data_IF_477257558873
#
_entry.id   IF_477257558873
#
_cell.length_a   1.000
_cell.length_b   1.000
_cell.length_c   1.000
_cell.angle_alpha   90.00
_cell.angle_beta   90.00
_cell.angle_gamma   90.00
#
_symmetry.space_group_name_H-M   'P 1'
#
loop_
_entity.id
_entity.type
_entity.pdbx_description
1 polymer ?
#
# COMPACT_ATOMS: atom_id res chain seq x y z
N UNK A 1 -7.82 -26.20 6.68
CA UNK A 1 -8.58 -25.06 6.80
C UNK A 1 -7.40 -23.81 6.08
N UNK A 2 -7.57 -23.50 4.95
CA UNK A 2 -6.75 -22.45 4.56
C UNK A 2 -6.91 -20.69 5.13
N UNK A 3 -5.82 -19.82 4.53
CA UNK A 3 -5.93 -18.68 4.91
C UNK A 3 -6.72 -17.47 3.38
N UNK A 4 -7.49 -16.35 4.22
CA UNK A 4 -8.01 -15.19 3.31
C UNK A 4 -6.81 -14.37 2.81
N UNK A 5 -6.63 -13.97 1.85
CA UNK A 5 -5.44 -12.97 1.96
C UNK A 5 -6.17 -12.06 1.23
N UNK A 6 -6.51 -10.41 0.94
CA UNK A 6 -7.40 -9.50 0.34
C UNK A 6 -6.54 -8.11 0.36
N UNK A 7 -6.02 -8.02 -1.20
CA UNK A 7 -4.81 -6.59 -1.34
C UNK A 7 -5.79 -5.78 -1.63
N UNK A 8 -5.97 -4.74 -0.99
CA UNK A 8 -6.39 -3.25 -1.58
C UNK A 8 -5.56 -2.21 -1.87
N UNK A 9 -6.09 -1.51 -3.24
CA UNK A 9 -5.67 -0.21 -2.81
C UNK A 9 -5.33 0.31 -4.47
N UNK A 10 -4.58 1.02 -4.95
CA UNK A 10 -4.16 1.39 -5.95
C UNK A 10 -3.49 0.96 -7.10
N UNK A 11 -2.59 1.20 -8.02
CA UNK A 11 -1.81 0.32 -8.97
C UNK A 11 -0.80 -0.91 -8.59
N UNK A 12 -0.61 0.24 -7.67
CA UNK A 12 0.69 -1.15 -7.22
C UNK A 12 -0.13 -2.39 -6.70
N UNK A 13 -1.06 -2.23 -5.49
CA UNK A 13 -2.01 -3.41 -5.32
C UNK A 13 -2.11 -4.61 -6.71
N UNK A 14 -2.41 -3.22 -7.96
CA UNK A 14 -3.30 -4.36 -9.25
C UNK A 14 -1.72 -4.88 -9.70
N UNK A 15 -0.68 -3.92 -9.45
CA UNK A 15 0.58 -4.68 -10.29
C UNK A 15 0.71 -4.85 -11.24
N UNK A 16 0.38 -2.80 -11.93
CA UNK A 16 0.43 -2.08 -13.28
C UNK A 16 2.44 -2.45 -13.35
N UNK A 17 2.83 -2.46 -14.65
CA UNK A 17 4.37 -2.94 -14.85
C UNK A 17 4.81 -3.78 -14.60
N UNK A 18 3.94 -5.12 -14.24
CA UNK A 18 4.22 -6.29 -13.91
C UNK A 18 3.54 -7.66 -14.89
N UNK A 19 3.69 -7.26 -15.78
CA UNK A 19 2.60 -8.41 -17.00
C UNK A 19 2.87 -9.61 -16.28
N UNK A 20 4.20 -10.46 -16.20
CA UNK A 20 4.32 -11.79 -15.65
C UNK A 20 4.51 -11.48 -14.46
N UNK A 21 4.43 -10.97 -13.37
CA UNK A 21 4.64 -11.40 -12.03
C UNK A 21 2.80 -11.09 -11.22
N UNK A 22 2.42 -10.26 -12.03
CA UNK A 22 0.87 -9.64 -11.10
C UNK A 22 1.43 -8.68 -10.17
N UNK A 23 2.52 -8.58 -9.63
CA UNK A 23 2.66 -7.34 -8.72
C UNK A 23 2.99 -7.91 -7.35
N UNK A 24 2.93 -7.17 -6.74
CA UNK A 24 3.89 -7.60 -5.34
C UNK A 24 3.03 -8.37 -4.10
N UNK A 25 1.60 -8.63 -4.83
CA UNK A 25 0.61 -9.34 -3.76
C UNK A 25 0.20 -10.65 -4.38
N UNK A 26 0.62 -11.18 -5.60
CA UNK A 26 0.71 -12.69 -5.55
C UNK A 26 2.14 -13.57 -4.94
N UNK A 27 3.15 -12.66 -5.48
CA UNK A 27 4.34 -13.19 -5.18
C UNK A 27 4.44 -13.28 -3.06
N UNK A 28 3.58 -12.12 -2.49
CA UNK A 28 3.72 -12.26 -1.05
C UNK A 28 2.61 -13.38 -0.70
N UNK A 29 1.38 -13.64 -1.31
CA UNK A 29 0.63 -14.73 -1.28
C UNK A 29 1.94 -16.40 -0.83
N UNK A 30 2.20 -16.35 -1.80
CA UNK A 30 3.31 -17.48 -2.42
C UNK A 30 4.04 -17.72 -0.75
N UNK A 31 4.71 -16.09 -0.89
CA UNK A 31 5.47 -16.28 0.58
C UNK A 31 5.03 -16.87 1.97
N UNK A 32 3.68 -15.97 2.16
CA UNK A 32 2.61 -16.44 3.04
C UNK A 32 2.44 -18.49 2.98
N UNK A 33 2.28 -18.84 2.37
CA UNK A 33 1.63 -20.16 1.93
C UNK A 33 3.07 -21.15 2.44
N UNK A 34 4.21 -20.45 1.61
CA UNK A 34 5.84 -21.46 2.43
C UNK A 34 5.56 -21.10 3.93
N UNK A 35 5.30 -19.91 4.63
CA UNK A 35 5.57 -19.74 5.97
C UNK A 35 4.65 -19.85 6.60
N UNK A 36 3.80 -19.68 6.34
CA UNK A 36 2.33 -21.09 7.29
C UNK A 36 2.29 -21.91 6.90
N UNK A 37 2.39 -22.79 6.04
CA UNK A 37 2.50 -24.29 5.45
C UNK A 37 1.18 -24.34 5.38
N UNK A 38 0.15 -23.64 4.71
CA UNK A 38 -0.96 -23.53 4.75
C UNK A 38 -1.46 -23.10 3.25
N UNK A 39 -2.79 -23.39 2.59
CA UNK A 39 -3.27 -22.21 1.72
C UNK A 39 -3.90 -21.27 1.68
N UNK A 40 -2.89 -19.82 0.94
CA UNK A 40 -4.08 -18.79 1.12
C UNK A 40 -5.04 -18.19 0.09
N UNK A 41 -6.26 -18.60 0.02
CA UNK A 41 -6.54 -18.01 -1.02
C UNK A 41 -7.31 -16.50 -1.54
N UNK A 42 -6.49 -16.16 -2.63
CA UNK A 42 -6.08 -14.63 -2.67
C UNK A 42 -7.43 -13.84 -3.66
N UNK A 43 -7.48 -12.73 -3.19
CA UNK A 43 -8.53 -11.66 -3.35
C UNK A 43 -7.37 -10.40 -4.33
N UNK A 44 -7.58 -9.88 -4.93
CA UNK A 44 -7.26 -8.51 -5.41
C UNK A 44 -8.03 -7.10 -5.73
N UNK A 45 -8.12 -6.10 -5.20
CA UNK A 45 -9.33 -5.04 -5.27
C UNK A 45 -8.11 -3.89 -5.30
N UNK A 46 -6.88 -4.01 -6.29
CA UNK A 46 -6.47 -3.02 -6.52
C UNK A 46 -6.85 -2.14 -8.22
N UNK A 47 -7.10 -0.61 -8.26
CA UNK A 47 -7.45 0.39 -8.68
C UNK A 47 -6.73 1.31 -9.64
N UNK A 48 -6.32 1.22 -10.50
CA UNK A 48 -5.14 1.87 -11.17
C UNK A 48 -5.69 3.18 -10.84
N UNK A 49 -4.60 3.97 -9.96
CA UNK A 49 -4.79 5.70 -9.86
C UNK A 49 -5.94 5.90 -8.50
N UNK A 50 -6.16 4.94 -7.74
CA UNK A 50 -6.58 5.17 -6.87
C UNK A 50 -6.25 6.45 -6.02
N UNK A 51 -7.14 6.89 -5.81
CA UNK A 51 -6.30 7.92 -4.33
C UNK A 51 -7.13 7.29 -2.51
N UNK A 52 -6.50 7.94 -1.45
CA UNK A 52 -7.13 7.75 0.18
C UNK A 52 -8.56 8.07 -0.07
N UNK A 53 -8.79 9.31 -0.62
CA UNK A 53 -10.30 9.84 -0.64
C UNK A 53 -11.22 8.42 -2.02
N UNK A 54 -11.01 8.56 -2.57
CA UNK A 54 -11.66 7.29 -3.42
C UNK A 54 -11.83 5.71 -2.61
N UNK A 55 -10.60 5.39 -2.02
CA UNK A 55 -10.20 4.20 -1.19
C UNK A 55 -11.50 4.24 0.21
N UNK A 56 -11.35 5.49 0.67
CA UNK A 56 -12.43 5.62 1.92
C UNK A 56 -14.18 5.12 1.37
N UNK A 57 -14.71 5.44 0.88
CA UNK A 57 -16.12 5.00 0.96
C UNK A 57 -15.85 3.65 -0.17
N UNK A 58 -15.26 3.30 -0.20
CA UNK A 58 -15.10 1.67 -0.74
C UNK A 58 -14.78 0.83 0.58
N UNK A 59 -13.95 0.84 1.32
CA UNK A 59 -13.96 0.04 2.64
C UNK A 59 -15.04 0.62 3.30
N UNK A 60 -15.63 1.67 3.38
CA UNK A 60 -16.92 2.04 4.59
C UNK A 60 -18.47 1.72 3.41
N UNK A 61 -18.69 1.89 2.37
CA UNK A 61 -19.90 1.49 1.91
C UNK A 61 -19.86 0.02 0.53
N UNK A 62 -18.86 -0.08 -0.01
CA UNK A 62 -19.12 -0.91 -1.08
C UNK A 62 -19.01 -2.27 -0.33
N UNK A 63 -20.05 -2.78 -0.31
CA UNK A 63 -20.40 -4.15 -0.06
C UNK A 63 -19.38 -5.37 -0.43
N UNK A 64 -18.80 -5.44 -1.75
CA UNK A 64 -17.68 -6.43 -2.18
C UNK A 64 -16.28 -6.27 -1.45
N UNK A 65 -15.81 -5.03 -0.97
CA UNK A 65 -14.66 -4.41 -0.69
C UNK A 65 -15.06 -5.17 1.02
N UNK A 66 -15.83 -4.63 1.58
CA UNK A 66 -16.69 -4.88 2.90
C UNK A 66 -16.62 -6.26 3.17
N UNK A 67 -16.87 -7.30 2.22
CA UNK A 67 -17.11 -8.52 2.08
C UNK A 67 -15.72 -9.64 2.24
N UNK A 68 -14.82 -8.85 1.41
CA UNK A 68 -13.61 -9.37 0.81
C UNK A 68 -12.39 -9.31 1.99
N UNK A 69 -12.82 -8.17 2.72
CA UNK A 69 -11.88 -7.55 3.81
C UNK A 69 -12.66 -8.30 5.29
N UNK A 70 -13.78 -8.77 5.51
CA UNK A 70 -14.58 -8.98 6.45
C UNK A 70 -13.70 -10.53 6.37
N UNK A 71 -13.75 -11.34 5.33
CA UNK A 71 -13.75 -12.90 5.40
C UNK A 71 -11.49 -12.91 5.35
N UNK A 72 -11.21 -11.80 5.08
CA UNK A 72 -9.78 -11.64 4.96
C UNK A 72 -8.59 -12.09 6.50
N UNK A 73 -8.07 -12.88 6.42
CA UNK A 73 -7.19 -13.15 7.51
C UNK A 73 -6.00 -12.51 7.61
N UNK A 74 -5.33 -11.82 6.29
CA UNK A 74 -4.26 -11.00 5.84
C UNK A 74 -4.44 -10.29 4.96
N UNK A 75 -4.14 -8.54 4.81
CA UNK A 75 -4.50 -7.47 4.29
C UNK A 75 -3.60 -6.96 4.04
N UNK A 76 -3.21 -6.53 3.10
CA UNK A 76 -2.44 -5.61 2.23
C UNK A 76 -2.96 -4.42 1.83
N UNK A 77 -2.41 -3.24 2.28
CA UNK A 77 -2.82 -1.82 1.10
C UNK A 77 -1.78 -1.08 0.45
N UNK A 78 -1.83 -0.74 0.03
CA UNK A 78 -1.09 0.56 -0.88
C UNK A 78 -2.12 1.36 -1.24
N UNK A 79 -1.68 3.05 -0.48
CA UNK A 79 -2.48 4.06 -1.22
C UNK A 79 -1.58 5.30 -0.42
N UNK A 80 -1.85 6.18 -1.27
CA UNK A 80 -1.63 7.41 -0.81
C UNK A 80 -0.60 8.93 -1.62
N UNK A 81 0.24 7.40 -2.70
CA UNK A 81 1.18 8.10 -3.69
C UNK A 81 0.67 9.31 -4.85
N UNK A 82 -0.95 8.58 -5.04
CA UNK A 82 -1.84 8.90 -6.01
C UNK A 82 -2.73 10.30 -5.69
N UNK A 83 -2.72 10.52 -4.37
CA UNK A 83 -3.08 11.83 -3.99
C UNK A 83 -2.05 12.92 -4.15
N UNK A 84 -0.53 12.45 -4.15
CA UNK A 84 0.36 13.95 -4.56
C UNK A 84 0.32 13.64 -5.88
N UNK A 85 0.13 13.61 -6.79
CA UNK A 85 0.15 13.68 -8.36
C UNK A 85 0.15 14.89 -8.76
N UNK A 86 -1.30 15.31 -8.72
CA UNK A 86 -1.49 16.30 -9.11
C UNK A 86 -0.97 17.58 -9.00
N UNK A 87 -0.33 17.77 -7.44
CA UNK A 87 0.87 18.67 -7.03
C UNK A 87 2.55 18.57 -7.49
N UNK A 88 2.24 16.79 -7.57
CA UNK A 88 4.12 16.81 -8.40
C UNK A 88 3.94 17.31 -9.74
N UNK A 89 2.74 16.86 -10.86
CA UNK A 89 2.97 18.02 -11.81
C UNK A 89 2.92 19.15 -11.96
N UNK A 90 2.35 19.39 -10.83
CA UNK A 90 2.23 21.51 -10.92
C UNK A 90 3.82 21.33 -10.37
N UNK A 91 4.49 21.26 -9.85
CA UNK A 91 5.94 21.30 -9.35
C UNK A 91 6.93 21.34 -10.55
N UNK A 92 6.36 20.21 -11.62
CA UNK A 92 7.06 19.65 -12.60
C UNK A 92 7.14 20.88 -13.82
N UNK A 93 5.93 21.79 -13.64
CA UNK A 93 6.03 22.62 -14.88
C UNK A 93 6.03 24.00 -14.78
N UNK A 94 6.29 24.41 -13.37
CA UNK A 94 7.04 25.78 -12.99
C UNK A 94 6.20 26.35 -12.78
N UNK A 95 5.06 25.85 -11.47
CA UNK A 95 3.85 26.35 -11.21
C UNK A 95 4.50 26.86 -9.44
N UNK A 96 5.16 27.79 -9.22
CA UNK A 96 5.76 27.97 -7.69
C UNK A 96 4.32 27.42 -6.55
N UNK A 97 3.25 27.85 -6.73
CA UNK A 97 1.84 27.31 -6.22
C UNK A 97 2.08 25.51 -5.59
N UNK A 98 2.59 25.03 -5.72
CA UNK A 98 2.41 23.58 -5.40
C UNK A 98 3.16 23.13 -4.08
N UNK A 99 3.59 23.75 -3.38
CA UNK A 99 4.31 23.51 -1.74
C UNK A 99 3.25 23.30 -0.95
N UNK A 100 2.20 24.92 -0.76
CA UNK A 100 1.36 24.49 -0.32
C UNK A 100 0.54 23.72 0.03
N UNK A 101 0.13 23.18 -1.56
CA UNK A 101 -0.81 22.20 -1.89
C UNK A 101 -0.43 20.87 -1.19
N UNK A 102 1.05 20.40 -1.50
CA UNK A 102 1.53 19.36 -0.80
C UNK A 102 1.23 18.87 0.34
N UNK A 103 1.60 19.87 1.39
CA UNK A 103 1.07 19.99 2.63
C UNK A 103 -0.12 19.45 2.81
N UNK A 104 -0.90 20.30 2.51
CA UNK A 104 -2.74 19.82 2.22
C UNK A 104 -2.78 18.68 1.78
N UNK A 105 -2.09 18.13 1.18
CA UNK A 105 -2.57 16.90 0.15
C UNK A 105 -2.24 15.62 1.42
N UNK A 106 -0.94 15.83 1.92
CA UNK A 106 -0.37 15.06 3.21
C UNK A 106 -1.55 14.94 4.30
N UNK A 107 -1.70 16.10 4.60
CA UNK A 107 -3.05 16.33 5.92
C UNK A 107 -4.49 15.48 5.26
N UNK A 108 -4.95 15.72 3.98
CA UNK A 108 -6.11 14.92 3.65
C UNK A 108 -5.55 13.56 3.63
N UNK A 109 -4.82 12.86 2.78
CA UNK A 109 -4.32 11.56 2.88
C UNK A 109 -3.96 10.96 4.15
N UNK A 110 -3.11 11.82 5.47
CA UNK A 110 -3.18 11.05 6.90
C UNK A 110 -4.55 10.90 7.32
N UNK A 111 -5.37 11.67 7.26
CA UNK A 111 -6.90 11.78 7.59
C UNK A 111 -7.58 10.73 7.30
N UNK A 112 -7.62 10.33 5.80
CA UNK A 112 -8.52 9.18 4.79
C UNK A 112 -7.93 7.79 5.37
N UNK A 113 -6.39 7.60 5.57
CA UNK A 113 -5.89 6.34 5.54
C UNK A 113 -5.75 6.33 7.37
N UNK A 114 -5.90 7.22 8.15
CA UNK A 114 -6.40 6.37 9.29
C UNK A 114 -8.03 6.01 9.64
N UNK A 115 -8.60 7.41 8.43
CA UNK A 115 -10.39 6.18 8.51
C UNK A 115 -10.16 4.85 8.40
N UNK A 116 -9.64 4.51 6.76
CA UNK A 116 -9.76 2.94 6.22
C UNK A 116 -9.10 2.59 7.33
N UNK A 117 -7.88 2.59 8.38
CA UNK A 117 -7.47 1.70 8.75
C UNK A 117 -8.36 1.36 9.99
N UNK A 118 -8.79 2.41 10.59
CA UNK A 118 -10.17 2.23 11.38
C UNK A 118 -11.75 1.42 11.03
N UNK A 119 -11.59 1.96 9.93
CA UNK A 119 -12.50 0.89 9.44
C UNK A 119 -12.51 -0.71 9.14
N UNK A 120 -11.45 -0.98 8.64
CA UNK A 120 -11.20 -2.31 8.52
C UNK A 120 -11.16 -2.78 9.97
N UNK A 121 -10.48 -2.14 11.15
CA UNK A 121 -10.53 -2.72 12.31
C UNK A 121 -12.09 -2.85 12.77
N UNK A 122 -12.70 -2.45 12.15
CA UNK A 122 -14.68 -2.17 12.59
C UNK A 122 -15.08 -3.11 11.99
N UNK A 123 -14.86 -3.58 10.54
CA UNK A 123 -15.34 -4.74 10.03
C UNK A 123 -14.86 -5.94 10.52
N UNK A 124 -13.36 -5.67 11.05
CA UNK A 124 -12.90 -6.91 11.59
C UNK A 124 -13.60 -7.16 12.96
N UNK A 125 -14.34 -6.30 13.71
CA UNK A 125 -14.76 -6.38 14.86
C UNK A 125 -15.60 -7.43 15.24
N UNK A 126 -15.47 -8.19 16.54
CA UNK A 126 -16.38 -9.33 16.98
C UNK A 126 -15.56 -10.49 16.32
N UNK A 127 -14.68 -10.52 15.42
CA UNK A 127 -14.00 -11.89 14.76
C UNK A 127 -13.27 -12.53 15.69
N UNK A 128 -13.39 -13.78 16.15
CA UNK A 128 -12.44 -14.93 16.61
C UNK A 128 -11.51 -15.11 16.28
N UNK A 129 -11.16 -15.31 14.95
CA UNK A 129 -10.02 -14.92 14.22
C UNK A 129 -8.79 -14.40 13.95
N UNK A 130 -7.44 -14.71 13.98
CA UNK A 130 -6.50 -13.75 14.19
C UNK A 130 -6.44 -13.24 12.44
N UNK A 131 -6.46 -11.97 12.46
CA UNK A 131 -6.05 -11.16 11.42
C UNK A 131 -4.94 -10.02 11.38
N UNK A 132 -4.44 -9.94 10.13
CA UNK A 132 -2.95 -8.93 10.15
C UNK A 132 -2.95 -7.98 9.00
N UNK A 133 -2.97 -6.81 9.09
CA UNK A 133 -2.97 -5.70 8.32
C UNK A 133 -1.52 -5.12 8.22
N UNK A 134 -1.15 -5.06 6.89
CA UNK A 134 0.64 -4.73 6.24
C UNK A 134 0.41 -3.87 5.35
N UNK A 135 0.44 -2.44 5.74
CA UNK A 135 0.59 -1.03 4.43
C UNK A 135 2.18 -1.34 4.13
N UNK A 136 1.73 -0.64 2.57
CA UNK A 136 3.30 -0.53 1.78
C UNK A 136 3.04 1.01 1.90
N UNK A 137 4.32 1.32 2.11
CA UNK A 137 5.33 2.70 2.00
C UNK A 137 4.81 3.28 1.04
N UNK A 138 5.36 4.30 0.81
CA UNK A 138 5.72 4.89 -0.63
C UNK A 138 7.11 5.21 -0.88
N UNK A 139 7.60 5.30 -1.86
CA UNK A 139 8.85 5.78 -2.32
C UNK A 139 8.79 7.62 -3.50
N UNK A 140 9.46 7.70 -4.10
CA UNK A 140 9.71 9.06 -4.72
C UNK A 140 10.33 8.82 -6.04
N UNK A 141 9.34 8.61 -7.02
CA UNK A 141 9.65 8.34 -8.26
C UNK A 141 10.55 9.57 -9.03
N UNK A 142 10.68 11.00 -8.26
CA UNK A 142 10.77 11.99 -9.07
C UNK A 142 11.94 12.64 -8.01
N UNK A 143 13.64 11.82 -7.96
CA UNK A 143 14.34 12.21 -6.81
C UNK A 143 14.32 13.70 -6.93
N UNK A 144 14.39 14.66 -7.88
CA UNK A 144 15.07 15.63 -8.33
C UNK A 144 13.62 16.82 -7.72
N UNK A 145 12.59 16.00 -7.30
CA UNK A 145 11.88 17.26 -6.28
C UNK A 145 11.54 17.22 -5.34
N UNK A 146 12.40 18.12 -4.52
CA UNK A 146 12.47 17.65 -2.75
C UNK A 146 11.05 17.12 -2.05
N UNK A 147 9.84 17.98 -2.37
CA UNK A 147 8.96 18.42 -1.64
C UNK A 147 7.85 16.66 -1.62
N UNK A 148 8.64 16.30 -2.85
CA UNK A 148 8.01 14.15 -3.13
C UNK A 148 8.55 13.84 -2.41
N UNK A 149 10.17 13.80 -1.95
CA UNK A 149 10.65 12.92 -0.86
C UNK A 149 10.11 13.28 0.72
N UNK A 150 9.49 14.75 1.01
CA UNK A 150 9.32 15.44 2.31
C UNK A 150 7.97 14.14 2.09
N UNK A 151 7.06 14.52 1.41
CA UNK A 151 5.67 13.78 1.49
C UNK A 151 5.95 12.41 1.65
N UNK A 152 6.82 11.69 1.35
CA UNK A 152 6.90 10.27 1.38
C UNK A 152 7.27 9.91 2.93
N UNK A 153 8.85 10.90 3.26
CA UNK A 153 9.29 10.55 4.49
C UNK A 153 7.96 10.89 5.54
N UNK A 154 7.42 11.71 5.98
CA UNK A 154 6.46 12.26 6.64
C UNK A 154 5.09 11.16 6.44
N UNK A 155 4.76 10.64 5.70
CA UNK A 155 3.96 9.75 5.09
C UNK A 155 3.87 8.56 5.82
N UNK A 156 5.12 7.75 5.55
CA UNK A 156 5.86 6.66 5.94
C UNK A 156 5.88 6.66 7.51
N UNK A 157 6.37 7.93 7.59
CA UNK A 157 6.97 7.65 9.12
C UNK A 157 5.25 8.04 9.92
N UNK A 158 4.21 8.63 9.63
CA UNK A 158 2.64 8.49 9.92
C UNK A 158 1.79 7.15 9.95
N UNK A 159 2.10 6.57 8.81
CA UNK A 159 1.71 5.00 8.67
C UNK A 159 2.48 4.14 9.81
N UNK A 160 3.62 4.01 9.92
CA UNK A 160 4.54 3.57 11.43
C UNK A 160 4.05 3.46 12.26
N UNK A 161 3.37 4.98 12.65
CA UNK A 161 3.11 5.52 13.72
C UNK A 161 1.35 5.23 14.16
N UNK A 162 0.54 4.88 12.99
CA UNK A 162 -1.07 3.99 13.24
C UNK A 162 -0.69 2.92 14.33
N UNK A 163 0.62 1.95 14.66
CA UNK A 163 0.30 0.98 15.15
C UNK A 163 -0.81 0.26 15.53
N UNK A 164 -0.41 -1.12 16.55
CA UNK A 164 -1.76 -1.79 16.76
C UNK A 164 -1.07 -3.34 16.70
N UNK A 165 -1.26 -3.92 17.63
CA UNK A 165 -0.73 -5.54 18.08
C UNK A 165 -0.60 -6.44 16.58
N UNK A 166 -1.52 -6.46 15.31
CA UNK A 166 -1.60 -7.21 14.63
C UNK A 166 -1.29 -6.38 12.91
N UNK A 167 -0.80 -5.01 13.09
CA UNK A 167 -0.88 -3.76 12.29
C UNK A 167 0.82 -3.66 12.26
N UNK A 168 1.35 -3.69 10.54
CA UNK A 168 2.39 -3.17 10.13
C UNK A 168 2.89 -2.88 9.09
N UNK A 169 4.07 -2.11 8.86
CA UNK A 169 4.05 -1.08 7.40
C UNK A 169 5.78 -1.80 6.82
N UNK A 170 5.55 -2.16 5.65
CA UNK A 170 6.73 -2.40 4.75
C UNK A 170 7.35 -0.66 4.43
N UNK A 171 8.51 -0.62 5.25
CA UNK A 171 9.19 0.59 4.74
C UNK A 171 9.87 -0.10 3.25
N UNK A 172 9.23 0.75 2.38
CA UNK A 172 10.00 0.05 0.91
C UNK A 172 10.90 1.40 0.84
N UNK A 173 10.77 2.60 1.59
CA UNK A 173 11.63 4.33 0.54
C UNK A 173 12.74 3.75 0.41
N UNK A 174 13.56 3.12 1.46
CA UNK A 174 15.25 2.92 1.27
C UNK A 174 15.63 2.56 0.19
N UNK A 175 14.78 1.16 -0.03
CA UNK A 175 14.81 0.19 -1.35
C UNK A 175 14.97 0.57 -2.23
N UNK A 176 14.10 1.63 -2.34
CA UNK A 176 13.65 2.42 -3.88
C UNK A 176 14.93 3.61 -4.18
N UNK A 177 14.98 4.29 -2.69
CA UNK A 177 16.02 5.43 -2.94
C UNK A 177 17.16 5.36 -3.73
N UNK A 178 17.92 5.88 -4.73
CA UNK A 178 19.09 5.86 -5.63
C UNK A 178 19.04 4.38 -6.54
N UNK A 179 17.97 3.40 -6.73
CA UNK A 179 17.72 2.55 -7.33
C UNK A 179 16.79 2.36 -7.98
N UNK A 180 16.05 3.45 -8.39
CA UNK A 180 14.87 3.63 -9.51
C UNK A 180 15.14 3.44 -10.47
N UNK A 181 16.56 3.47 -11.39
CA UNK A 181 16.35 2.88 -12.81
C UNK A 181 16.66 1.16 -12.38
N UNK A 182 16.94 0.63 -11.55
CA UNK A 182 16.89 -0.90 -11.30
C UNK A 182 15.44 -1.66 -11.01
N UNK A 183 15.03 -0.62 -10.14
CA UNK A 183 13.37 -1.09 -9.28
C UNK A 183 12.09 -0.46 -10.51
N UNK A 184 12.00 0.10 -11.05
CA UNK A 184 11.06 1.08 -11.76
C UNK A 184 11.13 0.51 -13.07
N UNK A 185 9.89 0.48 -14.29
CA UNK A 185 9.55 -0.01 -14.90
C UNK A 185 9.91 1.42 -16.17
N UNK A 186 9.86 0.91 -17.22
CA UNK A 186 10.18 1.84 -18.37
C UNK A 186 9.31 3.41 -18.17
N UNK A 187 8.15 3.40 -17.56
CA UNK A 187 7.18 4.76 -17.33
C UNK A 187 8.24 5.57 -16.26
N UNK A 188 9.57 4.99 -15.24
CA UNK A 188 9.47 5.80 -13.88
C UNK A 188 8.99 5.83 -13.10
N UNK A 189 7.74 5.39 -13.13
CA UNK A 189 6.55 5.40 -11.57
C UNK A 189 6.41 3.99 -11.36
N UNK A 190 6.10 2.94 -11.77
CA UNK A 190 5.65 2.28 -11.76
C UNK A 190 6.85 1.02 -11.43
N UNK A 191 6.88 0.36 -10.23
CA UNK A 191 8.09 -0.87 -9.95
C UNK A 191 7.95 -1.97 -11.04
N UNK A 192 9.17 -2.42 -11.33
CA UNK A 192 9.25 -3.76 -12.37
C UNK A 192 9.11 -4.77 -11.50
N UNK A 193 9.51 -5.76 -12.17
CA UNK A 193 9.55 -7.55 -11.38
C UNK A 193 10.30 -7.08 -10.21
N UNK A 194 11.45 -6.70 -10.17
CA UNK A 194 12.50 -6.82 -9.42
C UNK A 194 11.73 -6.02 -7.70
N UNK A 195 11.41 -4.65 -8.39
CA UNK A 195 11.07 -3.86 -7.48
C UNK A 195 9.56 -4.20 -6.78
N UNK A 196 9.08 -5.06 -7.12
CA UNK A 196 7.75 -5.54 -6.98
C UNK A 196 8.00 -6.92 -5.71
N UNK A 197 9.00 -7.90 -6.46
CA UNK A 197 9.72 -8.82 -5.25
C UNK A 197 10.06 -8.06 -4.34
N UNK A 198 11.08 -7.11 -4.11
CA UNK A 198 11.60 -6.24 -3.21
C UNK A 198 10.11 -5.64 -1.90
N UNK A 199 9.34 -5.62 -2.56
CA UNK A 199 7.99 -4.98 -2.00
C UNK A 199 7.36 -6.23 -1.33
N UNK A 200 7.20 -7.12 -2.03
CA UNK A 200 6.70 -8.60 -1.12
C UNK A 200 7.67 -9.21 -0.06
N UNK A 201 9.35 -8.69 -0.20
CA UNK A 201 10.01 -9.56 1.06
C UNK A 201 9.75 -8.65 1.58
N UNK A 202 9.65 -7.00 1.51
CA UNK A 202 9.54 -6.23 2.68
C UNK A 202 8.06 -6.23 3.66
N UNK A 203 7.42 -6.95 3.13
CA UNK A 203 6.07 -7.14 3.55
C UNK A 203 5.81 -8.53 4.75
N UNK A 204 6.85 -9.39 4.05
CA UNK A 204 7.39 -11.05 4.17
C UNK A 204 8.17 -10.67 5.43
N UNK A 205 9.05 -9.68 5.76
CA UNK A 205 9.90 -9.41 6.98
C UNK A 205 9.37 -9.37 8.39
N UNK A 206 8.06 -8.46 7.71
CA UNK A 206 7.34 -8.25 8.99
C UNK A 206 6.42 -9.10 9.74
N UNK A 207 6.71 -10.52 9.06
CA UNK A 207 5.84 -11.75 9.74
C UNK A 207 4.65 -11.36 9.77
N UNK A 208 4.11 -12.69 10.26
CA UNK A 208 3.00 -13.21 10.09
C UNK A 208 1.90 -13.12 11.51
N UNK A 209 2.50 -13.04 12.41
CA UNK A 209 2.07 -13.16 14.11
C UNK A 209 0.69 -12.11 13.53
N UNK A 210 -0.97 -12.47 14.31
CA UNK A 210 -0.94 -13.60 15.16
C UNK A 210 -1.09 -14.72 14.40
N UNK A 211 -1.38 -15.17 13.21
CA UNK A 211 -1.24 -16.13 12.61
C UNK A 211 -0.56 -17.46 12.69
N UNK A 212 -1.01 -18.31 12.39
CA UNK A 212 -0.16 -19.74 12.93
C UNK A 212 -0.39 -20.66 12.42
#
# INVERSE_FOLDING_TARGET
MGYYYTAIGDSLTKGAGAWLSGGFAPLYRQMAEERLRTSVNYENLGVNGLTSDKLLPMVRNNQFFRTAINRADIITVSIGANDLRPYAKALTGRSGAGASGIAQALNRTKGNVRQIVYEMYRIKSGQRRPFIIRMVGVYNPFPSVREVGVYARQYNSFLSGLGGGNYRVADIYPSFAGNERELLFLDGVHPNARGYRMIAQELHRLGYFPLR
#
